data_IF_280332141172
#
_entry.id   IF_280332141172
#
_cell.length_a   1.000
_cell.length_b   1.000
_cell.length_c   1.000
_cell.angle_alpha   90.00
_cell.angle_beta   90.00
_cell.angle_gamma   90.00
#
_symmetry.space_group_name_H-M   'P 1'
#
loop_
_entity.id
_entity.type
_entity.pdbx_description
1 polymer ?
#
# COMPACT_ATOMS: atom_id res chain seq x y z
N UNK A 1 -2.98 -14.70 25.86
CA UNK A 1 -3.92 -14.01 24.97
C UNK A 1 -3.09 -13.46 24.06
N UNK A 2 -1.74 -13.10 24.33
CA UNK A 2 -0.80 -12.31 23.60
C UNK A 2 -0.58 -13.89 22.75
N UNK A 3 -0.47 -14.76 23.25
CA UNK A 3 -0.04 -16.04 22.29
C UNK A 3 -0.54 -15.87 19.98
N UNK A 4 -2.09 -15.35 20.79
CA UNK A 4 -2.89 -15.71 19.41
C UNK A 4 -2.32 -14.66 17.84
N UNK A 5 -1.58 -13.53 18.56
CA UNK A 5 -1.18 -12.75 17.45
C UNK A 5 0.26 -13.34 16.29
N UNK A 6 0.86 -13.92 17.08
CA UNK A 6 2.05 -14.48 16.61
C UNK A 6 1.36 -15.53 16.06
N UNK A 7 0.62 -16.80 16.18
CA UNK A 7 0.29 -17.63 16.06
C UNK A 7 -0.58 -17.18 14.39
N UNK A 8 -1.20 -15.98 14.15
CA UNK A 8 -1.52 -15.57 12.98
C UNK A 8 -1.32 -15.09 11.81
N UNK A 9 -0.22 -14.62 11.90
CA UNK A 9 0.60 -14.17 10.86
C UNK A 9 1.35 -15.22 10.49
N UNK A 10 1.75 -16.58 11.15
CA UNK A 10 2.61 -17.34 10.96
C UNK A 10 1.12 -18.39 10.27
N UNK A 11 0.14 -18.44 10.65
CA UNK A 11 -1.32 -19.51 10.07
C UNK A 11 -1.43 -18.98 8.31
N UNK A 12 -1.04 -18.04 7.84
CA UNK A 12 -0.95 -17.83 6.76
C UNK A 12 0.26 -17.56 5.25
N UNK A 13 1.16 -17.38 5.89
CA UNK A 13 2.65 -17.73 5.18
C UNK A 13 2.83 -19.33 4.76
N UNK A 14 2.58 -19.98 5.44
CA UNK A 14 2.30 -21.87 5.51
C UNK A 14 1.87 -21.65 4.12
N UNK A 15 0.45 -21.85 3.74
CA UNK A 15 0.08 -21.47 2.53
C UNK A 15 0.06 -20.18 1.44
N UNK A 16 0.80 -19.78 1.70
CA UNK A 16 1.33 -18.80 0.50
C UNK A 16 3.09 -18.95 -0.12
N UNK A 17 3.77 -19.66 1.03
CA UNK A 17 5.24 -19.89 0.32
C UNK A 17 5.30 -21.13 -0.01
N UNK A 18 4.62 -21.93 0.05
CA UNK A 18 4.41 -23.46 -0.24
C UNK A 18 4.15 -23.13 -1.61
N UNK A 19 3.18 -22.33 -2.45
CA UNK A 19 2.23 -21.47 -3.76
C UNK A 19 3.76 -20.94 -4.02
N UNK A 20 4.59 -20.23 -3.62
CA UNK A 20 5.17 -19.21 -4.08
C UNK A 20 7.13 -20.67 -4.20
N UNK A 21 7.22 -21.44 -3.71
CA UNK A 21 8.34 -22.44 -4.02
C UNK A 21 8.10 -23.29 -5.47
N UNK A 22 6.62 -23.06 -5.86
CA UNK A 22 6.70 -23.67 -6.96
C UNK A 22 6.44 -22.85 -8.25
N UNK A 23 7.28 -21.50 -8.25
CA UNK A 23 6.99 -20.63 -9.19
C UNK A 23 8.21 -20.00 -9.40
N UNK A 24 9.87 -20.97 -8.57
CA UNK A 24 10.94 -20.47 -8.66
C UNK A 24 12.18 -21.44 -9.65
N UNK A 25 11.24 -22.46 -10.09
CA UNK A 25 11.89 -23.65 -11.19
C UNK A 25 11.54 -23.40 -12.49
N UNK A 26 11.24 -22.45 -12.99
CA UNK A 26 10.97 -21.92 -14.62
C UNK A 26 11.68 -21.26 -14.71
N UNK A 27 12.78 -20.94 -14.68
CA UNK A 27 13.77 -20.12 -16.26
C UNK A 27 14.90 -20.75 -16.34
N UNK A 28 15.26 -22.03 -17.02
CA UNK A 28 16.74 -22.49 -17.49
C UNK A 28 15.71 -23.67 -18.71
N UNK A 29 15.76 -23.29 -19.53
CA UNK A 29 16.02 -23.99 -21.25
C UNK A 29 16.58 -23.20 -21.99
N UNK A 30 17.60 -23.96 -23.11
CA UNK A 30 17.46 -24.08 -24.45
C UNK A 30 16.97 -25.62 -25.02
N UNK A 31 16.12 -25.44 -25.95
CA UNK A 31 16.00 -25.90 -27.00
C UNK A 31 14.86 -26.74 -27.90
N UNK A 32 14.41 -25.60 -28.61
CA UNK A 32 13.35 -25.77 -29.86
C UNK A 32 12.00 -26.53 -29.91
N UNK A 33 11.50 -26.49 -30.95
CA UNK A 33 9.67 -26.34 -31.05
C UNK A 33 9.46 -27.82 -31.86
N UNK A 34 8.10 -28.07 -32.15
CA UNK A 34 7.02 -27.43 -32.10
C UNK A 34 5.60 -28.52 -31.64
N UNK A 35 4.30 -27.57 -31.72
CA UNK A 35 3.29 -27.83 -32.39
C UNK A 35 1.82 -27.82 -31.35
N UNK A 36 1.26 -26.73 -31.66
CA UNK A 36 -0.44 -26.31 -31.68
C UNK A 36 -1.01 -26.54 -30.34
N UNK A 37 -2.01 -25.51 -30.56
CA UNK A 37 -3.50 -25.18 -29.97
C UNK A 37 -3.74 -25.51 -28.24
N UNK A 38 -5.02 -24.19 -28.05
CA UNK A 38 -4.56 -23.79 -26.57
C UNK A 38 -5.74 -24.36 -25.66
N UNK A 39 -5.46 -24.44 -24.37
CA UNK A 39 -6.20 -25.21 -23.69
C UNK A 39 -6.72 -23.76 -22.49
N UNK A 40 -7.74 -22.89 -22.85
CA UNK A 40 -8.26 -22.21 -22.32
C UNK A 40 -8.99 -22.94 -21.23
N UNK A 41 -9.41 -22.25 -19.60
CA UNK A 41 -9.69 -22.33 -18.94
C UNK A 41 -8.73 -23.44 -17.98
N UNK A 42 -8.36 -23.23 -16.67
CA UNK A 42 -8.46 -23.76 -15.38
C UNK A 42 -7.64 -22.63 -14.57
N UNK A 43 -8.61 -21.18 -13.75
CA UNK A 43 -8.30 -20.33 -13.00
C UNK A 43 -8.34 -20.48 -11.97
N UNK A 44 -7.41 -21.24 -11.21
CA UNK A 44 -7.40 -21.17 -9.82
C UNK A 44 -7.63 -20.30 -9.19
N UNK A 45 -8.32 -19.90 -7.93
CA UNK A 45 -8.53 -19.15 -7.02
C UNK A 45 -7.58 -18.88 -5.49
N UNK A 46 -6.53 -18.70 -5.81
CA UNK A 46 -5.93 -17.87 -4.97
C UNK A 46 -4.95 -18.88 -4.04
N UNK A 47 -4.12 -19.42 -3.26
CA UNK A 47 -3.02 -18.87 -1.86
C UNK A 47 -2.81 -17.55 -2.23
N UNK A 48 -2.52 -16.41 -0.95
CA UNK A 48 -2.21 -15.17 -0.68
C UNK A 48 -0.64 -15.04 -1.43
N UNK A 49 -0.93 -14.20 -1.42
CA UNK A 49 -1.26 -13.03 -1.75
C UNK A 49 -2.63 -12.73 -2.71
N UNK A 50 -3.65 -11.79 -1.96
CA UNK A 50 -4.57 -11.25 -3.24
C UNK A 50 -4.42 -10.25 -3.76
N UNK A 51 -4.91 -10.34 -5.14
CA UNK A 51 -4.35 -9.18 -6.35
C UNK A 51 -4.48 -7.86 -5.69
N UNK A 52 -3.68 -6.73 -5.82
CA UNK A 52 -3.72 -5.63 -5.92
C UNK A 52 -5.28 -4.82 -6.12
N UNK A 53 -6.06 -4.61 -5.07
CA UNK A 53 -7.37 -3.79 -5.01
C UNK A 53 -7.49 -2.50 -4.97
N UNK A 54 -8.22 -1.62 -4.96
CA UNK A 54 -9.20 -0.29 -5.16
C UNK A 54 -10.27 -0.57 -4.17
N UNK A 55 -10.23 -0.20 -3.11
CA UNK A 55 -11.16 0.03 -2.27
C UNK A 55 -12.37 1.02 -2.58
N UNK A 56 -13.55 0.54 -2.39
CA UNK A 56 -14.86 1.32 -2.64
C UNK A 56 -15.04 2.30 -1.50
N UNK A 57 -15.42 3.91 -1.64
CA UNK A 57 -15.86 4.17 -0.66
C UNK A 57 -16.81 3.90 -0.01
N UNK A 58 -17.15 3.31 1.58
CA UNK A 58 -18.07 3.14 2.14
C UNK A 58 -19.50 4.06 1.98
N UNK A 59 -20.39 4.22 1.94
CA UNK A 59 -21.96 4.80 2.08
C UNK A 59 -22.15 5.08 3.00
N UNK A 60 -21.08 6.23 3.35
CA UNK A 60 -21.31 7.31 4.55
C UNK A 60 -22.81 7.59 4.39
N UNK A 61 -23.17 7.51 5.34
CA UNK A 61 -25.43 7.43 5.07
C UNK A 61 -25.67 8.28 6.28
N UNK A 62 -24.79 8.75 7.03
CA UNK A 62 -25.42 9.21 8.10
C UNK A 62 -24.51 10.42 9.24
N UNK A 63 -22.96 10.40 9.27
CA UNK A 63 -22.38 11.65 9.54
C UNK A 63 -22.18 12.74 8.76
N UNK A 64 -22.25 13.06 7.72
CA UNK A 64 -22.32 14.20 6.76
C UNK A 64 -22.44 15.59 7.61
N UNK A 65 -23.22 16.10 7.95
CA UNK A 65 -23.74 16.85 8.68
C UNK A 65 -22.77 17.21 10.13
N UNK A 66 -22.13 16.27 10.71
CA UNK A 66 -21.06 16.00 11.44
C UNK A 66 -19.40 16.34 11.27
N UNK A 67 -19.33 16.55 10.51
CA UNK A 67 -17.58 16.77 9.83
C UNK A 67 -18.19 18.02 8.47
N UNK A 68 -16.76 19.00 8.66
CA UNK A 68 -16.55 20.86 8.10
C UNK A 68 -16.26 19.79 6.51
N UNK A 69 -15.08 18.91 6.55
CA UNK A 69 -14.79 18.21 5.33
C UNK A 69 -15.48 17.13 4.87
N UNK A 70 -15.71 17.48 3.55
CA UNK A 70 -16.53 16.53 2.96
C UNK A 70 -15.52 15.31 2.64
N UNK A 71 -15.98 13.74 2.60
CA UNK A 71 -15.06 12.55 2.63
C UNK A 71 -14.65 12.39 1.34
N UNK A 72 -14.28 13.23 -0.05
CA UNK A 72 -13.68 13.09 -0.74
C UNK A 72 -12.71 14.43 -0.80
N UNK A 73 -12.72 15.37 0.15
CA UNK A 73 -11.40 16.82 0.50
C UNK A 73 -10.74 15.60 1.27
N UNK A 74 -11.23 15.26 2.30
CA UNK A 74 -10.22 14.27 3.47
C UNK A 74 -9.61 13.35 2.86
N UNK A 75 -10.16 12.62 1.77
CA UNK A 75 -9.53 11.43 1.16
C UNK A 75 -8.66 12.13 0.17
N UNK A 76 -8.61 13.42 -0.27
CA UNK A 76 -7.70 13.63 -1.28
C UNK A 76 -6.33 14.53 -0.46
N UNK A 77 -6.98 15.04 0.54
CA UNK A 77 -6.07 15.87 1.44
C UNK A 77 -4.73 14.68 2.31
N UNK A 78 -5.80 13.37 2.70
CA UNK A 78 -4.94 12.31 3.60
C UNK A 78 -4.29 11.73 2.48
N UNK A 79 -4.05 11.07 1.46
CA UNK A 79 -3.56 10.92 0.74
C UNK A 79 -2.48 11.72 -0.12
N UNK A 80 -2.50 12.89 -0.40
CA UNK A 80 -1.61 13.80 -0.58
C UNK A 80 -0.34 14.61 0.49
N UNK A 81 -1.03 14.26 1.21
CA UNK A 81 0.05 14.12 2.82
C UNK A 81 0.84 12.59 2.92
N UNK A 82 -0.54 11.47 2.84
CA UNK A 82 0.61 10.16 2.71
C UNK A 82 1.88 10.34 1.45
N UNK A 83 1.69 10.79 0.43
CA UNK A 83 2.67 11.09 -0.68
C UNK A 83 3.75 11.77 -0.27
N UNK A 84 3.57 13.15 0.55
CA UNK A 84 4.73 13.71 0.97
C UNK A 84 5.20 13.38 1.91
N UNK A 85 4.62 12.86 2.58
CA UNK A 85 5.74 11.92 4.12
C UNK A 85 6.37 11.11 3.43
N UNK A 86 6.25 10.31 2.31
CA UNK A 86 7.34 9.18 2.03
C UNK A 86 8.77 9.99 1.30
N UNK A 87 10.00 10.55 2.21
CA UNK A 87 10.74 10.86 2.09
C UNK A 87 11.92 10.54 1.73
N UNK A 88 11.48 9.05 1.49
CA UNK A 88 12.75 8.02 1.45
C UNK A 88 11.98 6.91 0.99
N UNK A 89 12.60 5.95 0.28
CA UNK A 89 12.42 4.79 -0.90
C UNK A 89 12.25 3.50 0.25
N UNK A 90 12.93 3.69 1.18
CA UNK A 90 13.42 2.66 2.59
C UNK A 90 12.18 1.72 2.88
N UNK A 91 11.86 0.42 2.37
CA UNK A 91 10.80 0.03 3.37
C UNK A 91 10.33 -0.13 5.29
N UNK A 92 11.51 0.44 5.49
CA UNK A 92 11.81 0.89 6.84
C UNK A 92 11.47 1.73 7.24
N UNK A 93 10.39 2.76 6.56
CA UNK A 93 10.35 4.36 6.25
C UNK A 93 8.77 4.28 6.19
N UNK A 94 7.67 3.51 6.02
CA UNK A 94 6.70 3.90 5.42
C UNK A 94 5.57 4.32 6.13
N UNK A 95 5.16 5.42 5.67
CA UNK A 95 4.17 6.57 6.57
C UNK A 95 3.06 6.14 6.36
N UNK A 96 1.89 6.30 7.25
CA UNK A 96 0.36 6.69 7.23
C UNK A 96 -0.11 7.95 7.59
N UNK A 97 -1.08 8.84 7.21
CA UNK A 97 -1.48 9.93 7.41
C UNK A 97 -3.15 9.88 7.48
N UNK A 98 -4.18 10.23 8.51
CA UNK A 98 -4.68 10.74 8.63
C UNK A 98 -5.64 12.06 9.26
N UNK A 99 -6.78 12.44 8.74
CA UNK A 99 -7.06 13.75 9.02
C UNK A 99 -8.18 13.82 10.32
N UNK A 100 -8.08 14.73 11.08
CA UNK A 100 -8.62 14.66 12.31
C UNK A 100 -9.49 16.10 12.27
N UNK A 101 -10.49 16.61 12.79
CA UNK A 101 -11.22 17.45 12.82
C UNK A 101 -11.11 17.84 14.52
N UNK A 102 -10.41 18.77 14.79
CA UNK A 102 -11.05 19.17 16.10
C UNK A 102 -12.23 20.53 16.10
N UNK A 103 -13.25 19.77 16.93
CA UNK A 103 -14.33 20.80 16.71
C UNK A 103 -14.10 22.35 16.44
N UNK A 104 -14.13 22.07 14.85
CA UNK A 104 -14.31 22.87 14.17
C UNK A 104 -13.12 24.71 14.24
N UNK A 105 -11.94 23.84 15.10
CA UNK A 105 -10.86 24.54 15.47
C UNK A 105 -9.46 24.50 14.32
N UNK A 106 -9.08 23.09 14.33
CA UNK A 106 -7.83 23.40 13.82
C UNK A 106 -8.36 21.51 12.82
N UNK A 107 -7.24 21.28 11.72
CA UNK A 107 -7.55 20.28 11.51
C UNK A 107 -5.77 19.24 11.84
N UNK A 108 -6.05 18.15 12.57
CA UNK A 108 -4.50 17.61 13.47
C UNK A 108 -4.42 16.40 12.07
N UNK A 109 -3.17 16.53 11.54
CA UNK A 109 -2.75 15.66 10.78
C UNK A 109 -1.54 14.49 11.37
N UNK A 110 -2.15 13.54 11.50
CA UNK A 110 -1.63 12.22 12.39
C UNK A 110 -0.84 11.86 12.01
N UNK A 111 0.44 12.00 11.66
CA UNK A 111 1.13 11.01 10.98
C UNK A 111 1.85 9.45 11.79
N UNK A 112 1.94 8.59 11.56
CA UNK A 112 2.56 7.72 11.67
C UNK A 112 4.61 6.75 10.95
N UNK A 113 4.73 6.58 11.37
CA UNK A 113 6.06 5.75 10.75
C UNK A 113 6.03 4.17 11.13
N UNK A 114 6.19 3.23 10.06
CA UNK A 114 6.12 2.08 10.95
C UNK A 114 7.82 1.85 11.63
N UNK A 115 7.68 0.66 12.63
CA UNK A 115 8.46 0.81 14.03
C UNK A 115 8.50 -0.80 15.06
N UNK A 116 9.43 -1.10 15.01
CA UNK A 116 9.89 -2.19 15.72
C UNK A 116 10.37 -1.83 17.00
N UNK A 117 10.76 -0.89 17.34
CA UNK A 117 11.18 -0.34 18.86
C UNK A 117 10.40 1.26 18.96
N UNK A 118 10.47 1.59 20.15
CA UNK A 118 9.28 2.99 20.88
C UNK A 118 10.24 4.16 19.92
N UNK A 119 11.49 4.17 19.75
CA UNK A 119 11.93 5.17 19.20
C UNK A 119 13.05 5.16 17.85
N UNK A 120 12.32 3.51 16.99
CA UNK A 120 13.01 3.77 15.78
C UNK A 120 11.93 4.95 15.16
N UNK A 121 12.86 5.50 14.32
CA UNK A 121 12.21 6.33 13.19
C UNK A 121 11.64 7.52 13.64
N UNK A 122 11.77 7.85 15.01
CA UNK A 122 11.55 9.11 15.59
C UNK A 122 12.33 10.40 15.11
N UNK A 123 13.55 10.56 14.62
CA UNK A 123 14.00 11.53 14.07
C UNK A 123 13.51 12.13 12.61
N UNK A 124 13.08 11.10 11.80
CA UNK A 124 12.53 10.91 10.23
C UNK A 124 11.35 11.50 10.89
N UNK A 125 10.25 10.84 11.60
CA UNK A 125 8.87 11.29 12.03
C UNK A 125 9.33 12.83 12.68
N UNK A 126 9.93 12.93 13.13
CA UNK A 126 10.10 14.78 13.53
C UNK A 126 10.07 15.44 11.88
N UNK A 127 11.06 15.18 11.52
CA UNK A 127 11.62 15.78 10.05
C UNK A 127 10.22 15.93 9.09
N UNK A 128 9.70 15.05 8.98
CA UNK A 128 8.43 14.82 8.36
C UNK A 128 7.28 15.89 8.86
N UNK A 129 7.08 15.54 10.44
CA UNK A 129 6.15 16.37 11.09
C UNK A 129 6.57 17.98 11.04
N UNK A 130 7.79 18.02 11.06
CA UNK A 130 8.40 19.42 11.19
C UNK A 130 8.05 20.26 9.32
N UNK A 131 8.51 19.80 8.32
CA UNK A 131 8.11 19.66 7.38
C UNK A 131 6.69 20.33 6.84
N UNK A 132 5.86 19.67 7.62
CA UNK A 132 3.97 19.35 7.31
C UNK A 132 4.12 20.92 8.28
N UNK A 133 4.55 21.40 9.18
CA UNK A 133 3.92 22.30 9.53
C UNK A 133 4.44 24.08 9.10
N UNK A 134 5.85 23.58 8.83
CA UNK A 134 6.59 24.55 7.44
C UNK A 134 5.73 24.75 6.36
N UNK A 135 4.84 23.82 5.70
CA UNK A 135 3.60 23.82 4.71
C UNK A 135 2.62 24.36 5.33
N UNK A 136 2.37 24.12 6.13
CA UNK A 136 1.26 24.44 6.70
C UNK A 136 1.02 26.14 7.30
N UNK A 137 2.07 26.47 8.03
CA UNK A 137 2.16 27.91 8.29
C UNK A 137 2.26 29.16 6.56
N UNK A 138 2.83 28.09 5.61
CA UNK A 138 2.97 29.04 4.54
C UNK A 138 1.74 29.00 3.52
N UNK A 139 0.58 27.96 4.04
CA UNK A 139 -0.75 27.72 3.67
C UNK A 139 -1.84 28.69 4.40
N UNK A 140 -1.05 29.14 6.11
CA UNK A 140 -1.85 29.73 6.48
C UNK A 140 -2.12 31.48 6.13
N UNK A 141 -0.65 31.56 5.43
CA UNK A 141 -0.82 33.21 4.60
C UNK A 141 -1.32 32.81 3.32
N UNK A 142 -2.76 33.24 3.26
CA UNK A 142 -3.30 33.33 1.98
C UNK A 142 -3.28 34.49 0.82
N UNK A 143 -2.50 34.81 1.19
CA UNK A 143 -1.74 36.14 -0.10
C UNK A 143 -0.60 35.48 -0.29
N UNK A 144 0.65 35.24 0.22
CA UNK A 144 1.88 34.32 -0.06
C UNK A 144 1.45 32.70 -1.05
N UNK A 145 0.42 32.20 -0.41
CA UNK A 145 -0.54 30.98 -1.15
C UNK A 145 -1.03 31.39 -2.42
N UNK A 146 -1.76 31.96 -2.24
CA UNK A 146 -2.35 32.56 -3.59
C UNK A 146 -0.90 33.03 -4.93
N UNK A 147 0.08 33.86 -4.28
CA UNK A 147 0.73 34.26 -5.16
C UNK A 147 1.77 33.00 -5.22
N UNK A 148 1.77 32.20 -4.62
CA UNK A 148 3.13 30.68 -4.73
C UNK A 148 1.75 30.02 -6.09
N UNK A 149 0.35 29.73 -5.81
CA UNK A 149 -0.15 28.96 -6.76
C UNK A 149 0.10 30.08 -8.17
N UNK A 150 -0.33 31.34 -8.23
CA UNK A 150 -0.34 32.35 -9.46
C UNK A 150 1.09 32.01 -10.29
N UNK A 151 2.27 32.00 -9.31
CA UNK A 151 3.53 31.38 -9.83
C UNK A 151 3.27 30.11 -10.80
N UNK A 152 2.68 28.66 -10.16
CA UNK A 152 2.43 27.55 -10.40
C UNK A 152 1.20 27.69 -11.62
N UNK A 153 0.66 28.75 -11.87
CA UNK A 153 -0.34 28.37 -12.23
C UNK A 153 -0.34 29.35 -13.80
N UNK A 154 0.60 30.53 -13.98
CA UNK A 154 0.91 31.86 -14.52
C UNK A 154 2.10 30.89 -15.54
N UNK A 155 2.50 29.30 -15.26
CA UNK A 155 3.24 28.57 -16.36
C UNK A 155 2.40 27.52 -16.72
N UNK A 156 0.67 27.71 -16.89
CA UNK A 156 0.16 27.06 -17.77
C UNK A 156 -1.45 27.31 -17.62
N UNK A 157 -2.06 27.93 -19.07
CA UNK A 157 -3.18 27.96 -19.32
C UNK A 157 -3.88 27.06 -19.93
N UNK A 158 -4.60 26.02 -19.45
CA UNK A 158 -4.86 25.21 -19.85
C UNK A 158 -6.74 25.59 -20.72
N UNK A 159 -6.70 25.22 -22.10
CA UNK A 159 -7.52 24.84 -23.09
C UNK A 159 -8.47 24.12 -22.58
N UNK A 160 -9.94 23.90 -22.80
CA UNK A 160 -10.91 23.04 -22.78
C UNK A 160 -10.75 22.26 -24.18
N UNK A 161 -11.13 21.00 -23.07
CA UNK A 161 -11.17 19.81 -24.32
C UNK A 161 -12.37 20.19 -25.45
N UNK A 162 -11.89 19.95 -26.49
CA UNK A 162 -12.75 19.93 -27.58
C UNK A 162 -11.85 19.60 -28.91
N UNK A 163 -12.30 18.03 -29.60
CA UNK A 163 -11.82 17.85 -31.25
C UNK A 163 -11.06 16.73 -30.22
N UNK A 164 -11.13 15.15 -29.76
CA UNK A 164 -11.12 13.87 -30.67
C UNK A 164 -11.44 14.26 -31.97
N UNK A 165 -10.21 14.28 -32.79
CA UNK A 165 -10.13 13.11 -33.89
C UNK A 165 -8.54 12.25 -34.15
N UNK A 166 -8.71 10.74 -34.23
CA UNK A 166 -8.77 10.06 -35.26
C UNK A 166 -7.43 9.72 -35.69
N UNK A 167 -6.99 8.80 -35.33
CA UNK A 167 -5.33 8.68 -35.96
C UNK A 167 -5.46 7.73 -37.26
N UNK A 168 -5.03 8.01 -38.07
CA UNK A 168 -4.29 7.17 -39.27
C UNK A 168 -2.53 7.41 -38.99
N UNK A 169 -2.09 6.73 -38.82
CA UNK A 169 -0.36 6.85 -38.61
C UNK A 169 0.22 6.75 -37.51
N UNK A 170 0.94 5.99 -37.19
CA UNK A 170 1.73 5.64 -35.79
C UNK A 170 2.20 6.27 -35.48
N UNK A 171 2.61 6.62 -33.68
CA UNK A 171 3.47 7.36 -33.23
C UNK A 171 4.52 8.63 -34.01
N UNK A 172 4.34 8.83 -34.54
CA UNK A 172 5.64 10.13 -35.36
C UNK A 172 5.34 11.35 -34.24
N UNK A 173 4.41 12.17 -34.69
CA UNK A 173 3.80 13.73 -33.82
C UNK A 173 4.22 12.90 -32.09
N UNK A 174 3.60 11.93 -31.87
CA UNK A 174 4.02 11.70 -29.79
C UNK A 174 5.56 11.51 -29.99
N UNK A 175 6.69 11.19 -30.73
CA UNK A 175 7.91 10.90 -30.79
C UNK A 175 8.26 12.30 -30.73
N UNK A 176 8.06 13.07 -31.89
CA UNK A 176 8.59 14.63 -31.87
C UNK A 176 8.20 15.11 -30.77
N UNK A 177 6.94 14.88 -30.00
CA UNK A 177 6.37 16.04 -28.94
C UNK A 177 7.41 15.16 -27.61
N UNK A 178 7.36 13.91 -27.60
CA UNK A 178 8.00 13.50 -26.55
C UNK A 178 9.16 14.30 -26.75
N UNK A 179 10.15 14.01 -27.56
CA UNK A 179 12.19 15.03 -27.51
C UNK A 179 11.69 16.47 -27.87
N UNK A 180 10.98 17.18 -27.64
CA UNK A 180 10.30 18.52 -27.54
C UNK A 180 10.54 18.62 -26.03
N UNK A 181 9.52 18.10 -25.37
CA UNK A 181 9.33 18.36 -24.04
C UNK A 181 10.56 18.00 -23.00
N UNK A 182 10.81 16.62 -23.41
CA UNK A 182 11.90 15.58 -22.84
C UNK A 182 13.31 17.37 -22.83
N UNK A 183 13.49 17.65 -24.18
CA UNK A 183 14.89 18.62 -23.75
C UNK A 183 14.33 19.98 -23.24
N UNK A 184 13.20 20.16 -22.95
CA UNK A 184 12.74 21.60 -22.27
C UNK A 184 12.86 21.11 -20.83
N UNK A 185 12.19 20.02 -20.43
CA UNK A 185 12.05 19.39 -18.95
C UNK A 185 13.65 19.36 -18.67
N UNK A 186 14.95 18.67 -19.42
CA UNK A 186 16.45 18.40 -19.03
C UNK A 186 16.87 20.07 -18.76
N UNK A 187 16.43 20.92 -19.77
CA UNK A 187 17.19 22.23 -19.44
C UNK A 187 16.47 23.20 -18.29
N UNK A 188 15.25 22.81 -17.63
CA UNK A 188 14.82 23.24 -16.53
C UNK A 188 16.01 22.44 -15.34
N UNK A 189 15.70 20.89 -15.51
CA UNK A 189 16.36 20.19 -14.82
C UNK A 189 17.78 21.07 -14.41
N UNK A 190 18.38 21.08 -15.17
CA UNK A 190 19.97 21.47 -15.29
C UNK A 190 20.03 23.10 -14.78
N UNK A 191 18.74 23.95 -15.09
CA UNK A 191 19.14 25.53 -14.46
C UNK A 191 18.94 25.15 -12.92
N UNK A 192 18.08 24.38 -12.17
CA UNK A 192 17.12 24.12 -11.14
C UNK A 192 18.68 23.43 -10.59
N UNK A 193 19.74 22.70 -11.41
CA UNK A 193 20.93 21.80 -10.07
C UNK A 193 21.87 22.84 -10.07
N UNK A 194 21.91 23.79 -11.47
CA UNK A 194 23.25 24.96 -11.02
C UNK A 194 22.79 25.93 -9.79
N UNK A 195 21.28 26.81 -10.15
CA UNK A 195 21.35 27.81 -9.28
C UNK A 195 20.29 27.11 -7.65
N UNK A 196 19.57 26.36 -7.88
CA UNK A 196 18.29 26.01 -7.08
C UNK A 196 17.61 26.87 -6.70
N UNK A 197 16.81 27.40 -7.30
CA UNK A 197 15.85 28.33 -6.18
C UNK A 197 14.80 27.92 -6.65
N UNK A 198 13.84 28.43 -5.80
CA UNK A 198 12.73 28.37 -5.88
C UNK A 198 11.68 28.35 -7.11
N UNK A 199 12.18 29.08 -7.88
CA UNK A 199 11.19 29.63 -9.35
C UNK A 199 11.55 28.54 -10.09
N UNK A 200 12.95 27.71 -10.18
CA UNK A 200 13.78 26.81 -11.32
C UNK A 200 12.61 25.48 -10.47
N UNK A 201 12.69 25.66 -9.16
CA UNK A 201 11.90 24.30 -8.78
C UNK A 201 10.35 24.01 -9.49
N UNK A 202 9.64 25.14 -8.96
CA UNK A 202 8.66 25.14 -9.65
C UNK A 202 8.77 24.96 -10.96
N UNK A 203 9.57 25.63 -11.65
CA UNK A 203 9.76 25.53 -13.28
C UNK A 203 9.80 23.64 -13.43
N UNK A 204 10.38 22.91 -12.60
CA UNK A 204 10.65 21.54 -12.78
C UNK A 204 9.54 20.82 -12.88
N UNK A 205 8.99 21.32 -11.14
CA UNK A 205 7.65 21.09 -10.88
C UNK A 205 6.17 20.45 -12.35
N UNK A 206 6.70 22.22 -12.83
CA UNK A 206 5.80 22.40 -13.63
C UNK A 206 5.77 21.65 -15.02
N UNK A 207 7.40 21.79 -15.57
CA UNK A 207 7.98 20.76 -16.35
C UNK A 207 7.59 19.35 -16.06
N UNK A 208 7.71 18.74 -15.31
CA UNK A 208 6.82 17.11 -14.46
C UNK A 208 5.69 17.18 -15.06
N UNK A 209 4.61 17.92 -14.86
CA UNK A 209 3.24 18.24 -14.71
C UNK A 209 3.01 17.99 -16.15
N UNK A 210 3.61 18.85 -17.25
CA UNK A 210 3.65 18.62 -18.62
C UNK A 210 3.67 17.83 -19.14
N UNK A 211 4.72 17.42 -19.23
CA UNK A 211 5.34 15.56 -19.57
C UNK A 211 4.24 14.84 -19.15
N UNK A 212 4.09 14.65 -17.81
CA UNK A 212 3.24 13.36 -17.42
C UNK A 212 2.12 13.52 -18.44
N UNK A 213 1.37 14.53 -18.49
CA UNK A 213 -0.10 15.02 -19.33
C UNK A 213 0.08 14.45 -20.73
N UNK A 214 1.16 14.59 -21.29
CA UNK A 214 1.07 14.10 -23.16
C UNK A 214 0.59 12.70 -23.44
N UNK A 215 0.00 12.49 -24.48
CA UNK A 215 -0.46 11.56 -24.73
C UNK A 215 0.32 10.35 -25.40
N UNK A 216 0.05 9.08 -24.92
CA UNK A 216 1.05 7.99 -25.19
C UNK A 216 2.68 8.19 -24.41
N UNK A 217 3.17 8.70 -24.15
CA UNK A 217 4.49 9.35 -23.30
C UNK A 217 4.92 8.00 -22.89
N UNK A 218 4.32 7.28 -22.49
CA UNK A 218 5.08 5.59 -21.80
C UNK A 218 4.90 4.58 -23.00
N UNK A 219 4.05 4.50 -23.81
CA UNK A 219 4.41 3.98 -25.33
C UNK A 219 5.60 4.30 -26.10
N UNK A 220 5.79 5.56 -25.98
CA UNK A 220 6.90 6.25 -26.33
C UNK A 220 8.14 5.81 -25.46
N UNK A 221 8.67 5.27 -24.28
CA UNK A 221 9.47 4.81 -23.38
C UNK A 221 9.27 3.66 -23.94
N UNK A 222 8.31 2.71 -23.53
CA UNK A 222 8.60 1.15 -24.13
C UNK A 222 9.08 0.92 -25.60
N UNK A 223 9.28 1.52 -26.66
CA UNK A 223 10.10 1.74 -27.79
C UNK A 223 11.15 1.94 -27.73
N UNK A 224 11.44 2.08 -26.74
CA UNK A 224 13.04 1.99 -26.13
C UNK A 224 13.70 1.03 -26.14
N UNK A 225 14.86 0.69 -27.33
CA UNK A 225 15.41 -0.92 -27.32
C UNK A 225 15.93 -1.26 -25.47
N UNK A 226 15.92 -2.28 -25.40
CA UNK A 226 16.36 -2.98 -24.16
C UNK A 226 17.91 -3.08 -24.32
N UNK A 227 18.68 -2.89 -25.21
CA UNK A 227 20.28 -2.84 -25.41
C UNK A 227 20.63 -0.95 -24.94
N UNK A 228 19.24 0.06 -24.88
CA UNK A 228 19.52 1.06 -25.10
C UNK A 228 19.30 1.94 -23.20
N UNK A 229 17.88 1.12 -23.11
CA UNK A 229 17.62 1.18 -21.92
C UNK A 229 17.08 0.00 -21.65
N UNK A 230 17.38 -0.74 -20.36
CA UNK A 230 16.97 -2.13 -19.70
C UNK A 230 15.89 -1.82 -19.45
N UNK A 231 14.79 -3.04 -19.05
CA UNK A 231 13.06 -2.44 -19.05
C UNK A 231 12.76 -2.13 -17.52
N UNK A 232 13.77 -2.29 -16.65
CA UNK A 232 13.87 -2.34 -14.90
C UNK A 232 14.49 -0.73 -15.05
N UNK A 233 14.93 -0.23 -15.50
CA UNK A 233 15.73 1.30 -15.83
C UNK A 233 14.64 2.09 -16.62
N UNK A 234 13.28 1.58 -17.80
CA UNK A 234 12.17 2.04 -18.22
C UNK A 234 11.30 2.24 -17.58
N UNK A 235 10.74 1.13 -16.41
CA UNK A 235 10.00 1.57 -15.62
C UNK A 235 10.60 2.55 -14.15
N UNK A 236 11.70 2.63 -14.19
CA UNK A 236 12.16 3.44 -13.00
C UNK A 236 11.33 4.66 -13.63
N UNK A 237 12.05 5.52 -14.40
CA UNK A 237 11.88 6.26 -14.98
C UNK A 237 10.56 6.75 -15.15
N UNK A 238 9.48 5.89 -15.49
CA UNK A 238 8.11 5.98 -15.92
C UNK A 238 7.87 6.62 -14.49
N UNK A 239 7.73 5.77 -13.41
CA UNK A 239 7.62 5.86 -11.76
C UNK A 239 8.32 7.27 -11.24
N UNK A 240 9.09 7.54 -11.76
CA UNK A 240 10.04 8.92 -11.22
C UNK A 240 9.42 9.94 -12.46
N UNK A 241 8.93 9.96 -13.29
CA UNK A 241 8.18 11.32 -13.62
C UNK A 241 6.99 11.11 -13.38
N UNK A 242 6.33 10.23 -13.27
CA UNK A 242 5.42 10.28 -12.64
C UNK A 242 4.79 10.42 -11.02
N UNK A 243 6.05 10.23 -10.19
CA UNK A 243 6.07 10.98 -8.96
C UNK A 243 6.54 12.21 -9.27
N UNK A 244 7.30 13.10 -9.96
CA UNK A 244 8.12 14.23 -10.09
C UNK A 244 6.16 14.99 -10.39
N UNK A 245 5.62 14.55 -11.43
CA UNK A 245 4.50 15.76 -11.43
C UNK A 245 3.68 15.37 -10.43
N UNK A 246 2.91 14.60 -9.50
CA UNK A 246 2.51 14.68 -8.20
C UNK A 246 2.61 15.66 -7.12
N UNK A 247 4.05 16.28 -7.09
CA UNK A 247 3.61 17.54 -6.55
C UNK A 247 2.90 18.99 -6.61
N UNK A 248 2.66 18.80 -8.30
CA UNK A 248 2.00 20.02 -8.65
C UNK A 248 0.33 19.61 -7.71
N UNK A 249 0.02 18.37 -7.98
CA UNK A 249 -1.61 18.05 -7.46
C UNK A 249 -1.17 17.92 -6.34
N UNK A 250 -0.36 17.81 -5.12
CA UNK A 250 -0.03 17.81 -3.86
C UNK A 250 -0.78 19.40 -3.73
N UNK A 251 0.42 20.16 -4.36
CA UNK A 251 0.22 21.70 -4.11
C UNK A 251 -1.41 22.64 -4.08
N UNK A 252 -1.82 21.72 -4.99
CA UNK A 252 -3.38 22.27 -5.59
C UNK A 252 -4.19 21.41 -4.70
N UNK A 253 -4.58 20.36 -4.21
CA UNK A 253 -4.99 19.91 -3.31
C UNK A 253 -4.72 20.46 -1.69
N UNK A 254 -3.93 20.65 -1.11
CA UNK A 254 -3.37 21.28 0.07
C UNK A 254 -4.10 22.43 -0.52
N UNK A 255 -4.22 23.81 -0.91
CA UNK A 255 -4.54 24.84 -1.57
C UNK A 255 -6.28 25.07 -1.40
N UNK A 256 -6.82 23.87 -2.43
CA UNK A 256 -8.19 24.23 -2.78
C UNK A 256 -8.72 24.06 -1.73
N UNK A 257 -8.02 22.92 -0.40
CA UNK A 257 -8.45 22.54 0.98
C UNK A 257 -8.95 23.92 1.38
N UNK A 258 -7.11 24.72 1.60
CA UNK A 258 -7.37 25.41 2.49
C UNK A 258 -8.02 26.72 2.01
N UNK A 259 -8.01 26.96 0.66
CA UNK A 259 -9.33 28.06 0.19
C UNK A 259 -10.71 27.75 0.27
N UNK A 260 -11.52 26.61 0.42
CA UNK A 260 -12.51 26.18 0.73
C UNK A 260 -12.59 25.90 2.33
N UNK A 261 -12.14 25.76 3.38
CA UNK A 261 -12.29 25.14 4.44
C UNK A 261 -11.10 26.03 5.56
N UNK A 262 -11.72 27.22 5.97
CA UNK A 262 -11.02 27.98 6.98
C UNK A 262 -10.16 27.32 7.95
N UNK A 263 -10.60 25.71 8.33
CA UNK A 263 -10.58 24.92 9.76
C UNK A 263 -9.23 24.34 9.03
N UNK A 264 -8.77 24.20 7.79
CA UNK A 264 -8.13 23.93 6.79
C UNK A 264 -6.36 24.82 6.68
N UNK A 265 -6.68 25.96 7.29
CA UNK A 265 -5.86 26.85 7.29
C UNK A 265 -5.01 27.05 8.33
N UNK A 266 -5.16 26.40 9.44
CA UNK A 266 -5.21 25.88 10.82
C UNK A 266 -5.06 24.06 10.79
N UNK A 267 -4.03 23.82 10.00
CA UNK A 267 -3.46 22.46 9.99
C UNK A 267 -2.30 22.42 10.78
N UNK A 268 -2.15 21.35 11.17
CA UNK A 268 -1.08 20.74 12.42
C UNK A 268 -0.51 19.83 12.42
N UNK A 269 0.62 18.80 12.11
CA UNK A 269 0.88 17.67 12.14
C UNK A 269 1.41 17.40 13.44
N UNK A 270 0.58 15.63 13.80
CA UNK A 270 0.89 15.27 14.79
C UNK A 270 1.35 14.17 14.96
N UNK A 271 2.86 14.16 15.69
CA UNK A 271 3.27 12.59 15.48
C UNK A 271 2.63 11.94 16.09
N UNK A 272 2.20 10.75 15.56
CA UNK A 272 1.79 9.38 16.31
C UNK A 272 2.87 8.98 17.38
N UNK A 273 2.92 8.29 18.72
CA UNK A 273 3.92 8.06 19.37
C UNK A 273 2.93 6.98 20.35
N UNK A 274 3.49 5.57 20.04
CA UNK A 274 2.51 4.32 20.98
C UNK A 274 3.71 4.60 22.52
N UNK A 275 2.83 4.58 24.09
CA UNK A 275 3.60 4.60 24.78
C UNK A 275 4.66 3.09 25.08
N UNK A 276 5.54 3.27 25.80
CA UNK A 276 6.58 1.78 25.33
C UNK A 276 5.92 0.56 25.75
N UNK A 277 5.05 0.58 26.44
CA UNK A 277 4.16 -0.71 26.93
C UNK A 277 3.85 -1.20 25.63
N UNK A 278 3.22 -0.62 24.87
CA UNK A 278 2.66 -1.31 23.43
C UNK A 278 3.63 -2.01 22.65
N UNK A 279 4.61 -1.38 22.97
CA UNK A 279 6.33 -2.50 22.30
C UNK A 279 6.27 -3.56 22.89
N UNK A 280 6.21 -4.03 24.31
CA UNK A 280 6.54 -5.23 25.21
C UNK A 280 6.40 -6.40 24.47
N UNK A 281 7.09 -7.14 24.46
CA UNK A 281 7.21 -8.61 23.57
C UNK A 281 6.86 -9.80 24.91
N UNK A 282 5.80 -10.39 24.52
CA UNK A 282 5.64 -11.80 25.27
C UNK A 282 6.95 -12.47 25.69
N UNK A 283 7.26 -12.95 26.64
CA UNK A 283 8.25 -13.42 27.02
C UNK A 283 8.34 -14.80 26.23
N UNK A 284 9.54 -15.06 25.60
CA UNK A 284 9.70 -16.63 25.13
C UNK A 284 9.36 -17.67 25.96
N UNK A 285 9.13 -17.84 27.28
CA UNK A 285 9.26 -18.75 28.15
C UNK A 285 8.50 -19.72 28.43
N UNK A 286 7.23 -19.94 27.12
CA UNK A 286 6.35 -21.04 26.95
C UNK A 286 6.68 -21.03 25.15
N UNK A 287 6.93 -21.97 24.95
CA UNK A 287 7.38 -22.70 23.60
C UNK A 287 5.95 -22.43 22.59
N UNK A 288 5.91 -21.87 21.31
CA UNK A 288 5.12 -21.25 20.40
C UNK A 288 4.62 -22.92 20.21
N UNK A 289 3.20 -22.71 19.82
CA UNK A 289 2.11 -23.85 19.72
C UNK A 289 2.86 -24.43 18.63
N UNK A 290 2.71 -25.90 18.20
CA UNK A 290 3.20 -26.61 17.14
C UNK A 290 2.39 -26.29 15.76
N UNK A 291 2.76 -26.67 14.86
CA UNK A 291 2.02 -26.80 13.63
C UNK A 291 0.55 -28.03 13.50
N UNK A 292 0.71 -29.12 14.03
CA UNK A 292 -0.23 -29.34 14.43
C UNK A 292 -1.45 -28.93 15.47
N UNK A 293 -0.92 -28.54 16.91
CA UNK A 293 -1.42 -27.93 17.45
C UNK A 293 -2.14 -26.82 16.67
N UNK A 294 -1.63 -26.15 16.07
CA UNK A 294 -2.78 -24.78 15.45
C UNK A 294 -3.31 -25.48 14.25
N UNK A 295 -2.95 -26.18 13.92
CA UNK A 295 -3.76 -27.07 12.59
C UNK A 295 -5.47 -27.51 13.38
N UNK A 296 -5.00 -28.17 14.16
CA UNK A 296 -6.45 -29.12 14.66
C UNK A 296 -7.20 -28.01 15.19
N UNK A 297 -6.87 -26.86 15.72
CA UNK A 297 -7.07 -25.84 16.39
C UNK A 297 -8.41 -25.41 15.38
N UNK A 298 -8.02 -24.89 14.30
CA UNK A 298 -8.44 -24.30 12.48
C UNK A 298 -9.25 -24.93 12.19
N UNK A 299 -8.87 -26.23 11.36
CA UNK A 299 -9.33 -27.23 10.70
C UNK A 299 -10.16 -28.52 11.32
N UNK A 300 -11.09 -28.94 10.94
CA UNK A 300 -11.39 -29.74 11.51
C UNK A 300 -11.37 -31.25 11.09
N UNK A 301 -11.40 -32.33 11.52
CA UNK A 301 -10.85 -33.82 11.15
C UNK A 301 -11.71 -34.22 9.77
N UNK A 302 -11.45 -34.86 8.65
CA UNK A 302 -10.05 -35.31 8.58
C UNK A 302 -8.69 -34.37 8.15
N UNK A 303 -9.28 -32.57 7.93
CA UNK A 303 -8.76 -31.95 7.60
C UNK A 303 -7.73 -31.66 8.16
N UNK A 304 -7.17 -31.73 9.28
CA UNK A 304 -5.93 -30.97 10.71
C UNK A 304 -4.62 -31.80 10.39
N UNK A 305 -4.70 -32.90 9.36
CA UNK A 305 -3.46 -33.59 9.18
C UNK A 305 -2.74 -32.84 8.90
N UNK A 306 -1.39 -32.61 9.55
CA UNK A 306 -0.34 -31.63 8.64
C UNK A 306 0.05 -32.35 8.16
N UNK A 307 0.48 -33.94 8.17
CA UNK A 307 1.34 -34.76 6.78
C UNK A 307 0.17 -34.60 5.40
N UNK A 308 -0.95 -34.98 5.42
CA UNK A 308 -2.13 -35.20 4.17
C UNK A 308 -2.23 -33.45 3.48
N UNK A 309 -1.85 -32.50 4.15
CA UNK A 309 -1.77 -31.24 3.86
C UNK A 309 -0.04 -31.03 2.87
N UNK A 310 0.86 -31.56 3.80
CA UNK A 310 2.38 -31.39 2.88
C UNK A 310 2.37 -32.33 1.96
N UNK A 311 1.81 -33.41 1.86
CA UNK A 311 1.33 -34.27 0.27
C UNK A 311 0.74 -33.42 -0.40
N UNK A 312 -0.62 -32.77 0.09
CA UNK A 312 -0.74 -31.81 -1.03
C UNK A 312 -0.28 -30.89 -1.70
N UNK A 313 0.33 -30.01 -1.09
CA UNK A 313 1.74 -28.95 -1.40
C UNK A 313 2.50 -29.64 -1.82
N UNK A 314 3.32 -30.92 -2.01
CA UNK A 314 4.05 -31.17 -2.40
C UNK A 314 5.79 -31.22 -1.52
N UNK A 315 5.06 -31.37 -0.30
CA UNK A 315 6.39 -30.67 0.86
C UNK A 315 6.17 -31.46 1.55
N UNK A 316 7.73 -31.62 2.37
CA UNK A 316 8.36 -32.07 3.88
C UNK A 316 7.38 -32.02 5.00
N UNK A 317 7.08 -33.11 5.64
CA UNK A 317 6.22 -32.63 7.02
C UNK A 317 7.48 -31.88 8.05
N UNK A 318 8.77 -32.41 8.01
CA UNK A 318 9.77 -31.90 8.88
C UNK A 318 10.41 -30.91 8.42
N UNK A 319 10.03 -30.35 7.29
CA UNK A 319 10.55 -28.90 6.56
C UNK A 319 9.05 -28.20 7.04
N UNK A 320 8.23 -27.92 7.13
CA UNK A 320 7.23 -27.67 7.64
C UNK A 320 6.84 -27.08 8.88
N UNK A 321 7.49 -28.09 9.55
CA UNK A 321 7.05 -27.88 10.67
C UNK A 321 8.85 -26.58 11.23
N UNK A 322 10.03 -26.92 11.06
CA UNK A 322 11.06 -26.15 10.76
C UNK A 322 10.44 -25.04 10.62
N UNK A 323 10.43 -24.92 9.41
CA UNK A 323 10.03 -23.61 9.08
C UNK A 323 8.63 -22.91 9.71
N UNK A 324 7.80 -23.42 10.29
CA UNK A 324 6.73 -23.02 11.43
C UNK A 324 7.59 -22.67 12.29
N UNK A 325 8.23 -23.12 13.21
CA UNK A 325 9.21 -23.01 14.24
C UNK A 325 10.29 -21.40 14.04
N UNK A 326 10.78 -21.92 12.88
CA UNK A 326 11.68 -20.23 12.57
C UNK A 326 11.29 -19.30 12.06
N UNK A 327 9.72 -19.23 11.95
CA UNK A 327 8.91 -17.83 11.21
C UNK A 327 8.61 -17.38 12.06
N UNK A 328 7.87 -18.65 13.34
CA UNK A 328 6.81 -18.04 14.43
C UNK A 328 7.71 -17.77 15.43
N UNK A 329 8.55 -17.86 15.78
CA UNK A 329 10.14 -17.31 16.45
C UNK A 329 9.97 -16.02 15.99
N UNK A 330 10.61 -15.47 14.71
CA UNK A 330 11.33 -14.17 14.13
C UNK A 330 10.15 -13.43 13.99
N UNK A 331 8.65 -13.59 13.64
CA UNK A 331 8.02 -12.78 14.18
C UNK A 331 7.79 -12.01 15.43
N UNK A 332 7.59 -12.90 16.51
CA UNK A 332 7.78 -13.16 17.57
C UNK A 332 8.48 -11.64 18.08
N UNK A 333 10.33 -12.21 17.90
CA UNK A 333 11.27 -11.52 18.01
C UNK A 333 11.50 -10.38 17.46
N UNK A 334 10.89 -10.12 16.01
CA UNK A 334 11.62 -9.02 15.04
C UNK A 334 9.97 -8.04 14.85
N UNK A 335 8.65 -8.71 14.75
CA UNK A 335 8.26 -8.67 14.21
C UNK A 335 7.45 -6.59 14.41
N UNK A 336 7.14 -5.78 13.62
CA UNK A 336 7.31 -3.99 13.42
C UNK A 336 5.78 -4.00 13.13
N UNK A 337 5.16 -2.99 13.50
CA UNK A 337 4.15 -2.27 13.57
C UNK A 337 4.07 -1.45 12.57
N UNK A 338 3.12 -1.83 11.34
CA UNK A 338 2.98 -1.10 10.40
C UNK A 338 2.21 0.45 11.12
N UNK A 339 2.30 1.85 9.61
CA UNK A 339 2.25 2.72 10.09
C UNK A 339 0.35 2.95 10.40
N UNK A 340 -0.28 2.14 9.72
CA UNK A 340 -1.36 2.15 9.80
C UNK A 340 -2.33 1.76 10.96
N UNK A 341 -1.42 0.72 11.34
CA UNK A 341 -1.89 -0.06 12.99
C UNK A 341 -1.40 1.06 13.86
N UNK A 342 -0.24 2.04 13.89
CA UNK A 342 -0.12 2.67 14.94
C UNK A 342 -1.19 4.20 14.90
N UNK A 343 -1.21 4.38 13.68
CA UNK A 343 -2.59 5.61 14.09
C UNK A 343 -4.23 5.00 14.02
N UNK A 344 -4.31 3.32 14.22
CA UNK A 344 -5.45 3.19 14.21
C UNK A 344 -5.47 2.84 16.16
N UNK A 345 -4.53 2.21 16.54
CA UNK A 345 -4.30 2.67 17.89
C UNK A 345 -4.60 3.99 18.74
N UNK A 346 -4.02 5.14 17.95
CA UNK A 346 -4.24 6.65 18.15
C UNK A 346 -5.50 6.52 18.22
N UNK A 347 -6.38 6.39 17.13
CA UNK A 347 -7.48 6.39 17.11
C UNK A 347 -8.45 5.86 18.44
N UNK A 348 -8.44 4.73 18.14
CA UNK A 348 -8.63 4.01 19.07
C UNK A 348 -8.67 4.15 21.08
N UNK A 349 -7.50 5.21 20.77
CA UNK A 349 -7.60 5.74 22.19
C UNK A 349 -8.25 6.92 22.31
N UNK A 350 -8.55 7.69 21.78
CA UNK A 350 -9.33 8.99 21.81
C UNK A 350 -10.61 8.95 22.41
N UNK A 351 -10.95 10.05 23.08
CA UNK A 351 -12.50 9.98 24.27
C UNK A 351 -13.30 9.95 22.73
N UNK A 352 -15.01 9.29 23.02
CA UNK A 352 -15.87 9.11 21.78
C UNK A 352 -16.38 10.75 21.50
N UNK A 353 -15.51 11.49 22.59
CA UNK A 353 -16.32 12.91 22.03
C UNK A 353 -15.68 13.88 21.07
N UNK A 354 -14.41 12.97 20.87
CA UNK A 354 -14.16 13.18 19.22
C UNK A 354 -14.52 12.88 18.11
N UNK A 355 -14.68 13.97 16.79
CA UNK A 355 -14.63 13.19 15.79
C UNK A 355 -13.80 12.49 15.53
N UNK A 356 -13.68 11.29 14.63
CA UNK A 356 -12.41 10.20 14.53
C UNK A 356 -12.70 10.83 13.26
N UNK A 357 -11.31 10.97 12.76
CA UNK A 357 -10.96 10.53 11.33
C UNK A 357 -11.11 9.03 10.56
N UNK A 358 -11.60 9.65 9.02
CA UNK A 358 -13.01 8.64 8.53
C UNK A 358 -11.45 8.25 7.31
N UNK A 359 -10.63 8.38 6.98
CA UNK A 359 -9.57 7.89 5.69
C UNK A 359 -8.46 8.08 6.85
N UNK A 360 -7.76 6.84 6.17
CA UNK A 360 -6.20 6.19 6.39
C UNK A 360 -5.53 6.18 5.23
N UNK A 361 -4.47 6.78 5.02
CA UNK A 361 -3.62 7.13 3.64
C UNK A 361 -2.21 6.66 4.11
N UNK A 362 -1.76 5.63 3.50
CA UNK A 362 -0.72 5.30 3.52
C UNK A 362 0.43 5.50 2.33
N UNK A 363 1.74 5.96 2.75
CA UNK A 363 2.77 6.32 1.81
C UNK A 363 2.94 5.05 0.25
N UNK A 364 2.64 3.91 0.96
CA UNK A 364 2.39 2.94 0.03
C UNK A 364 0.99 2.25 0.52
N UNK A 365 0.73 1.18 -0.88
CA UNK A 365 -0.43 0.43 -0.57
C UNK A 365 -0.58 0.04 0.73
N UNK A 366 -1.97 -0.32 1.08
CA UNK A 366 -1.85 -0.96 2.41
C UNK A 366 -1.39 -2.76 2.11
N UNK A 367 -0.85 -3.34 3.20
CA UNK A 367 -1.38 -4.36 3.11
C UNK A 367 -2.26 -5.39 3.73
N UNK A 368 -2.26 -6.17 3.42
CA UNK A 368 -3.63 -7.43 3.28
C UNK A 368 -3.91 -6.97 5.05
N UNK A 369 -3.64 -6.80 5.89
CA UNK A 369 -3.33 -7.11 7.59
C UNK A 369 -3.87 -5.81 8.25
N UNK A 370 -3.07 -4.93 7.59
CA UNK A 370 -3.64 -3.30 7.85
C UNK A 370 -5.29 -3.16 6.94
N UNK A 371 -5.38 -3.35 5.46
CA UNK A 371 -6.08 -3.19 4.77
C UNK A 371 -7.72 -3.90 5.63
N UNK A 372 -7.03 -5.15 6.11
CA UNK A 372 -8.24 -5.74 6.57
C UNK A 372 -8.73 -5.05 8.15
N UNK A 373 -7.61 -4.74 8.98
CA UNK A 373 -7.57 -4.34 10.54
C UNK A 373 -8.50 -2.73 10.41
N UNK A 374 -8.07 -1.67 9.40
CA UNK A 374 -8.83 -0.77 9.05
C UNK A 374 -10.41 -0.41 8.56
N UNK A 375 -10.69 -1.53 7.66
CA UNK A 375 -12.10 -2.19 7.77
C UNK A 375 -12.56 -2.74 8.13
N UNK A 376 -12.35 -3.44 9.36
CA UNK A 376 -12.41 -3.82 11.09
C UNK A 376 -13.08 -2.52 11.73
N UNK A 377 -12.76 -1.55 11.82
CA UNK A 377 -12.83 -0.32 12.52
C UNK A 377 -13.42 0.68 12.13
N UNK A 378 -14.91 0.86 12.57
CA UNK A 378 -15.56 1.65 12.20
C UNK A 378 -15.74 1.79 10.57
N UNK A 379 -15.07 0.84 9.66
CA UNK A 379 -14.94 0.84 8.06
C UNK A 379 -14.09 1.94 7.97
N UNK A 380 -13.44 2.39 8.16
CA UNK A 380 -11.81 3.54 8.02
C UNK A 380 -11.57 2.99 6.83
N UNK A 381 -11.54 4.08 5.50
CA UNK A 381 -11.04 3.84 4.14
C UNK A 381 -9.94 4.08 4.02
N UNK A 382 -9.42 3.53 3.39
CA UNK A 382 -7.62 3.43 2.97
C UNK A 382 -8.17 2.92 1.40
N UNK A 383 -7.14 3.69 0.39
CA UNK A 383 -7.39 3.63 -0.75
C UNK A 383 -7.49 2.24 -1.33
N UNK A 384 -6.48 1.97 -1.63
CA UNK A 384 -5.30 0.55 -2.11
C UNK A 384 -4.85 -0.18 -1.22
N UNK A 385 -4.99 -1.75 -1.56
CA UNK A 385 -4.70 -2.55 -0.77
C UNK A 385 -3.82 -3.33 -1.95
N UNK A 386 -2.45 -4.03 -1.36
CA UNK A 386 -1.70 -4.38 -2.56
C UNK A 386 -1.63 -6.05 -2.17
N UNK A 387 -2.48 -6.39 -1.12
CA UNK A 387 -2.79 -7.68 -0.83
C UNK A 387 -1.94 -8.83 -0.49
N UNK A 388 -0.86 -8.19 -0.90
CA UNK A 388 0.71 -9.08 -0.08
C UNK A 388 0.03 -9.19 2.16
N UNK A 389 0.45 -9.95 2.56
CA UNK A 389 0.97 -10.49 3.66
C UNK A 389 2.44 -9.48 4.29
N UNK A 390 2.73 -9.45 5.12
CA UNK A 390 4.05 -9.36 5.62
C UNK A 390 4.45 -10.53 6.93
N UNK A 391 5.23 -11.31 7.25
CA UNK A 391 5.58 -11.98 8.13
C UNK A 391 5.75 -10.92 9.31
N UNK A 392 6.68 -10.11 8.94
CA UNK A 392 6.86 -9.27 9.82
C UNK A 392 5.72 -8.19 10.35
N UNK A 393 4.50 -8.63 10.07
CA UNK A 393 3.80 -7.75 10.45
C UNK A 393 2.90 -7.80 11.88
N UNK A 394 3.14 -6.88 13.22
CA UNK A 394 2.24 -7.44 14.49
C UNK A 394 1.62 -6.40 14.82
N UNK A 395 0.36 -6.50 15.50
CA UNK A 395 -0.20 -5.60 16.43
C UNK A 395 0.32 -5.34 17.94
N UNK A 396 0.19 -4.53 18.31
CA UNK A 396 0.56 -3.44 20.09
C UNK A 396 0.30 -4.73 20.66
N UNK A 397 0.59 -4.65 22.04
CA UNK A 397 0.25 -5.10 23.37
C UNK A 397 -1.01 -4.96 23.40
N UNK A 398 -1.82 -5.96 23.78
CA UNK A 398 -3.39 -6.01 23.69
C UNK A 398 -3.87 -4.98 24.60
N UNK A 399 -5.14 -3.92 24.18
CA UNK A 399 -5.43 -2.70 24.93
C UNK A 399 -6.72 -3.44 25.01
N UNK A 400 -8.01 -3.18 25.62
CA UNK A 400 -9.04 -3.51 25.84
C UNK A 400 -9.71 -3.38 24.36
N UNK A 401 -9.09 -1.97 23.13
CA UNK A 401 -10.09 -1.60 22.17
C UNK A 401 -9.89 -2.40 21.19
N UNK A 402 -8.25 -2.98 21.13
CA UNK A 402 -7.49 -3.75 19.88
C UNK A 402 -8.42 -5.23 19.77
N UNK A 403 -8.92 -5.51 20.92
CA UNK A 403 -9.70 -7.02 21.27
C UNK A 403 -10.55 -7.54 20.36
N UNK A 404 -11.66 -6.90 20.25
CA UNK A 404 -12.51 -7.72 19.34
C UNK A 404 -12.07 -7.29 17.89
N UNK A 405 -10.97 -6.02 16.87
CA UNK A 405 -10.65 -5.97 16.07
C UNK A 405 -9.64 -7.28 15.97
N UNK A 406 -8.89 -7.67 17.01
CA UNK A 406 -8.17 -9.21 16.99
C UNK A 406 -8.83 -10.15 16.92
N UNK A 407 -9.68 -10.31 17.50
CA UNK A 407 -10.86 -11.50 17.29
C UNK A 407 -11.64 -11.36 15.88
N UNK A 408 -11.88 -10.56 15.28
CA UNK A 408 -12.14 -10.41 14.11
C UNK A 408 -11.55 -10.79 12.92
N UNK A 409 -10.10 -10.43 12.86
CA UNK A 409 -9.30 -10.13 11.86
C UNK A 409 -8.51 -11.89 12.22
N UNK A 410 -8.84 -12.62 13.25
CA UNK A 410 -8.10 -13.94 13.39
C UNK A 410 -9.12 -14.44 13.14
N UNK A 411 -10.65 -14.37 13.17
CA UNK A 411 -11.71 -15.13 12.55
C UNK A 411 -12.13 -15.41 11.05
N UNK A 412 -11.44 -14.21 10.33
CA UNK A 412 -11.51 -14.12 8.65
C UNK A 412 -10.19 -14.66 8.59
N UNK A 413 -9.13 -14.96 9.15
CA UNK A 413 -7.71 -15.53 8.70
C UNK A 413 -7.60 -16.82 8.57
N UNK A 414 -8.45 -17.81 9.89
CA UNK A 414 -8.49 -19.12 9.87
C UNK A 414 -10.04 -19.68 9.29
N UNK A 415 -11.03 -18.81 8.57
CA UNK A 415 -11.83 -18.85 7.54
C UNK A 415 -11.23 -19.05 6.37
N UNK A 416 -10.12 -18.13 5.59
CA UNK A 416 -9.43 -17.79 5.06
C UNK A 416 -8.73 -19.38 4.77
N UNK A 417 -7.80 -20.01 5.62
CA UNK A 417 -7.49 -21.12 5.71
C UNK A 417 -8.16 -22.13 5.98
N UNK A 418 -8.98 -22.30 6.22
CA UNK A 418 -10.38 -23.64 6.01
C UNK A 418 -10.57 -23.64 4.66
N UNK A 419 -10.67 -22.34 4.00
CA UNK A 419 -11.45 -22.70 2.42
C UNK A 419 -10.42 -22.61 1.88
N UNK A 420 -8.51 -22.41 2.06
CA UNK A 420 -8.01 -22.93 1.21
C UNK A 420 -7.51 -24.33 1.56
N UNK A 421 -7.43 -25.07 2.38
CA UNK A 421 -7.26 -26.19 3.06
C UNK A 421 -8.33 -27.04 2.28
N UNK A 422 -9.16 -26.36 2.28
CA UNK A 422 -10.71 -27.60 1.90
C UNK A 422 -10.21 -27.95 0.45
N UNK A 423 -10.19 -26.75 -0.18
CA UNK A 423 -9.62 -26.68 -1.89
C UNK A 423 -8.50 -27.28 -2.66
N UNK A 424 -7.87 -27.12 -1.72
CA UNK A 424 -6.37 -27.82 -1.25
C UNK A 424 -6.43 -29.44 -1.47
N UNK A 425 -7.02 -29.90 -0.45
CA UNK A 425 -7.45 -31.73 -0.42
C UNK A 425 -8.22 -32.18 -1.03
N UNK A 426 -9.49 -31.18 -1.95
CA UNK A 426 -10.03 -31.52 -2.22
C UNK A 426 -9.35 -31.56 -4.07
N UNK A 427 -8.83 -31.23 -4.27
CA UNK A 427 -8.02 -30.70 -5.49
C UNK A 427 -6.84 -32.29 -5.60
N UNK A 428 -6.69 -32.58 -4.58
CA UNK A 428 -5.64 -33.49 -4.47
C UNK A 428 -6.52 -35.01 -4.58
N UNK A 429 -7.95 -35.42 -3.49
CA UNK A 429 -8.53 -36.13 -3.77
C UNK A 429 -9.10 -36.76 -5.13
N UNK A 430 -9.37 -35.63 -5.92
CA UNK A 430 -10.09 -36.12 -7.06
C UNK A 430 -9.04 -36.76 -7.67
N UNK A 431 -9.93 -37.98 -8.59
CA UNK A 431 -8.71 -38.62 -9.40
C UNK A 431 -8.43 -38.14 -10.47
N UNK A 432 -7.45 -37.39 -11.18
CA UNK A 432 -7.03 -37.32 -12.61
C UNK A 432 -7.48 -38.56 -13.72
N UNK A 433 -8.90 -37.98 -14.02
CA UNK A 433 -9.36 -38.74 -15.15
C UNK A 433 -8.59 -39.19 -16.25
N UNK A 434 -7.90 -40.44 -16.41
CA UNK A 434 -6.85 -41.09 -17.64
C UNK A 434 -7.90 -40.46 -18.63
N UNK A 435 -7.15 -39.61 -19.83
CA UNK A 435 -7.92 -39.61 -20.98
C UNK A 435 -8.21 -40.92 -21.73
N UNK A 436 -9.13 -41.01 -22.21
CA UNK A 436 -9.53 -42.60 -22.86
C UNK A 436 -8.82 -42.37 -24.05
N UNK A 437 -7.74 -42.40 -24.41
CA UNK A 437 -7.21 -42.89 -26.02
C UNK A 437 -8.18 -43.77 -26.77
N UNK A 438 -9.04 -43.08 -27.51
CA UNK A 438 -10.13 -44.27 -28.42
C UNK A 438 -8.91 -44.30 -29.15
N UNK A 439 -8.60 -45.93 -29.69
CA UNK A 439 -7.69 -45.90 -30.88
C UNK A 439 -8.91 -46.16 -31.57
N UNK A 440 -8.86 -45.26 -32.42
CA UNK A 440 -10.05 -46.03 -34.39
C UNK A 440 -8.87 -46.98 -35.26
N UNK A 441 -9.00 -48.44 -35.28
CA UNK A 441 -8.38 -48.84 -35.89
C UNK A 441 -9.44 -48.75 -37.54
#
# INVERSE_FOLDING_TARGET
MCRSVSRLNFKIKWLGDSAAALQKNVFESPRSPPSTRPLTHLTWPSPLPEPPSVNLVPPIEHDAARYTLGMATERSLAGALAFVSSITDSPNCITAVCVQEEQGQKLQIHVAINKQTPRENNVTLGIICSGFNQMFTRLSDFQGATQSLLQLRNGVQVPKMARYHQNASNLTAQIEQFLEKSAKLVKVIRSWTMHKTDNELCAVIDGLYDFVAMDKWKAVIDLIPGRLMDPSSRESLVKMLQRGSRYRHVARVLYRAAKKYPIARRMEAIAVQLPERAFKRPSPSSPPSSLERTSSRILAAPNHSVDRLCQALNTNADDARTEFKAQTHKTLTEGKFHAEVQLLCQILSQPSSRKPPRVVCASKDACFLCNCLLRAHAKLYTPRCHGKLYAGWRLPMMTAELRPLQVSINRMLEQKIRSSAAALLHSHDVPKSKGVSASYG
#
